data_IF_235875139660
#
_entry.id   IF_235875139660
#
_cell.length_a   1.000
_cell.length_b   1.000
_cell.length_c   1.000
_cell.angle_alpha   90.00
_cell.angle_beta   90.00
_cell.angle_gamma   90.00
#
_symmetry.space_group_name_H-M   'P 1'
#
loop_
_entity.id
_entity.type
_entity.pdbx_description
1 polymer ?
#
# COMPACT_ATOMS: atom_id res chain seq x y z
N UNK A 1 -10.38 2.19 34.94
CA UNK A 1 -9.09 2.35 36.02
C UNK A 1 -7.64 2.40 34.98
N UNK A 2 -7.20 3.66 35.37
CA UNK A 2 -5.77 3.33 33.82
C UNK A 2 -4.69 3.02 35.24
N UNK A 3 -3.91 2.16 34.44
CA UNK A 3 -2.62 1.71 34.58
C UNK A 3 -1.36 2.04 34.42
N UNK A 4 -0.59 2.76 34.86
CA UNK A 4 0.61 3.28 34.43
C UNK A 4 1.65 1.69 33.58
N UNK A 5 2.02 1.49 32.56
CA UNK A 5 2.35 0.55 32.38
C UNK A 5 3.94 0.70 32.75
N UNK A 6 4.45 2.11 32.45
CA UNK A 6 5.80 1.99 32.76
C UNK A 6 6.35 1.64 34.29
N UNK A 7 5.36 1.61 35.38
CA UNK A 7 5.90 1.57 36.74
C UNK A 7 5.46 -0.02 37.06
N UNK A 8 5.68 -0.81 35.77
CA UNK A 8 5.66 -2.42 35.78
C UNK A 8 7.21 -2.98 35.79
N UNK A 9 7.90 -1.86 35.28
CA UNK A 9 9.28 -1.73 34.41
C UNK A 9 10.14 -0.86 35.51
N UNK A 10 10.02 -0.20 35.76
CA UNK A 10 10.47 0.89 36.50
C UNK A 10 10.26 1.30 37.99
N UNK A 11 10.97 1.39 39.08
CA UNK A 11 10.90 1.98 40.46
C UNK A 11 10.10 3.28 40.33
N UNK A 12 9.88 4.35 41.31
CA UNK A 12 10.07 5.57 41.15
C UNK A 12 11.33 6.99 40.94
N UNK A 13 12.00 6.25 41.08
CA UNK A 13 13.50 6.66 40.83
C UNK A 13 14.39 6.41 39.53
N UNK A 14 13.38 5.71 38.76
CA UNK A 14 13.58 5.54 37.33
C UNK A 14 14.69 4.11 37.35
N UNK A 15 14.62 3.35 38.27
CA UNK A 15 15.20 2.06 38.63
C UNK A 15 14.81 1.15 38.08
N UNK A 16 15.23 0.02 37.59
CA UNK A 16 14.62 -1.25 36.88
C UNK A 16 14.37 -2.26 37.83
N UNK A 17 12.80 -2.69 38.00
CA UNK A 17 12.58 -3.29 39.05
C UNK A 17 13.46 -4.97 39.08
N UNK A 18 13.39 -5.37 39.82
CA UNK A 18 13.99 -7.12 40.04
C UNK A 18 12.96 -8.13 40.11
N UNK A 19 11.45 -7.42 39.92
CA UNK A 19 10.32 -8.29 39.74
C UNK A 19 9.75 -7.41 38.54
N UNK A 20 10.31 -7.41 37.42
CA UNK A 20 9.72 -6.85 36.21
C UNK A 20 9.09 -7.55 35.21
N UNK A 21 8.47 -7.47 34.77
CA UNK A 21 8.04 -8.61 33.49
C UNK A 21 9.27 -9.14 32.47
N UNK A 22 8.67 -10.71 32.26
CA UNK A 22 9.52 -11.29 31.51
C UNK A 22 9.41 -10.57 30.03
N UNK A 23 10.27 -10.32 29.11
CA UNK A 23 10.12 -9.72 27.65
C UNK A 23 11.29 -8.46 27.71
N UNK A 24 10.65 -7.98 26.69
CA UNK A 24 11.20 -6.23 26.20
C UNK A 24 11.17 -5.36 27.65
N UNK A 25 11.85 -4.51 27.60
CA UNK A 25 11.74 -3.58 28.27
C UNK A 25 11.49 -2.55 27.65
N UNK A 26 9.78 -1.61 28.21
CA UNK A 26 9.79 0.11 27.28
C UNK A 26 10.55 0.86 28.00
N UNK A 27 10.77 1.98 27.43
CA UNK A 27 11.60 3.09 27.85
C UNK A 27 11.18 3.85 28.63
N UNK A 28 11.64 4.63 29.44
CA UNK A 28 11.32 5.04 30.60
C UNK A 28 11.01 6.53 30.88
N UNK A 29 11.78 6.96 29.92
CA UNK A 29 11.65 8.79 29.17
C UNK A 29 11.81 8.93 27.84
N UNK A 30 11.40 8.10 27.00
CA UNK A 30 11.11 8.59 25.74
C UNK A 30 9.63 8.97 25.47
N UNK A 31 9.18 9.70 24.14
CA UNK A 31 8.28 9.73 23.72
C UNK A 31 7.79 8.82 23.27
N UNK A 32 6.40 8.71 23.34
CA UNK A 32 5.32 7.38 23.21
C UNK A 32 5.29 8.32 21.89
N UNK A 33 5.33 8.03 20.54
CA UNK A 33 4.78 8.34 19.32
C UNK A 33 3.64 7.80 18.68
N UNK A 34 3.02 6.35 19.33
CA UNK A 34 2.12 6.24 18.66
C UNK A 34 1.54 5.00 19.33
N UNK A 35 0.29 4.64 19.99
CA UNK A 35 -0.48 3.30 20.35
C UNK A 35 -1.48 2.97 19.66
N UNK A 36 -1.36 2.00 19.24
CA UNK A 36 -2.00 1.07 18.19
C UNK A 36 -2.78 -0.15 18.54
N UNK A 37 -4.10 -0.02 18.77
CA UNK A 37 -5.00 -1.60 19.32
C UNK A 37 -4.78 -2.36 17.56
N UNK A 38 -4.39 -3.51 17.90
CA UNK A 38 -4.69 -4.69 16.57
C UNK A 38 -5.87 -4.39 16.36
N UNK A 39 -5.92 -4.39 14.67
CA UNK A 39 -7.59 -4.39 14.04
C UNK A 39 -7.77 -6.13 14.19
N UNK A 40 -6.83 -6.99 14.47
CA UNK A 40 -7.32 -8.47 14.30
C UNK A 40 -7.69 -8.95 15.80
N UNK A 41 -6.94 -8.63 16.62
CA UNK A 41 -6.58 -9.39 17.95
C UNK A 41 -7.07 -7.94 19.23
N UNK A 42 -7.70 -8.54 20.08
CA UNK A 42 -7.82 -7.98 21.51
C UNK A 42 -6.80 -7.44 22.33
N UNK A 43 -5.74 -8.42 22.38
CA UNK A 43 -4.85 -8.84 23.58
C UNK A 43 -3.78 -8.12 22.74
N UNK A 44 -3.78 -7.49 21.84
CA UNK A 44 -2.46 -7.26 20.77
C UNK A 44 -2.82 -5.55 20.69
N UNK A 45 -1.70 -4.90 20.99
CA UNK A 45 -1.06 -3.59 20.89
C UNK A 45 0.01 -3.43 20.38
N UNK A 46 0.44 -2.40 19.84
CA UNK A 46 1.58 -2.05 19.23
C UNK A 46 2.05 -0.83 19.95
N UNK A 47 3.65 -0.61 20.15
CA UNK A 47 3.13 0.83 20.59
C UNK A 47 4.89 1.52 20.23
N UNK A 48 5.10 2.34 19.61
CA UNK A 48 6.60 3.24 19.45
C UNK A 48 6.51 4.40 20.12
N UNK A 49 7.86 4.63 20.29
CA UNK A 49 8.60 5.66 20.82
C UNK A 49 9.84 6.41 19.94
N UNK A 50 10.28 7.64 20.30
CA UNK A 50 11.39 8.28 19.82
C UNK A 50 11.86 8.97 20.77
N UNK A 51 13.32 8.31 20.79
CA UNK A 51 14.43 9.57 21.71
C UNK A 51 15.26 10.25 20.84
N UNK A 52 15.02 10.84 19.84
CA UNK A 52 15.61 12.14 18.97
C UNK A 52 15.60 13.63 19.44
N UNK A 53 14.62 13.63 20.19
CA UNK A 53 14.27 15.00 20.74
C UNK A 53 14.30 14.85 22.58
N UNK A 54 15.16 13.89 23.26
CA UNK A 54 15.19 13.98 24.58
C UNK A 54 16.14 13.48 25.11
N UNK A 55 17.06 12.65 23.60
CA UNK A 55 18.24 12.11 23.99
C UNK A 55 19.57 12.34 22.83
N UNK A 56 18.70 12.54 21.78
CA UNK A 56 19.45 12.78 20.64
C UNK A 56 19.99 11.83 19.83
N UNK A 57 19.14 10.60 19.77
CA UNK A 57 19.14 9.15 19.23
C UNK A 57 18.10 8.90 18.22
N UNK A 58 18.42 8.37 17.23
CA UNK A 58 17.93 7.50 16.20
C UNK A 58 17.42 5.97 16.41
N UNK A 59 17.53 5.18 17.36
CA UNK A 59 17.24 4.20 17.67
C UNK A 59 15.85 3.92 17.48
N UNK A 60 15.42 3.37 16.76
CA UNK A 60 14.12 2.62 16.68
C UNK A 60 13.83 1.56 18.10
N UNK A 61 12.39 2.18 18.40
CA UNK A 61 11.54 2.10 19.67
C UNK A 61 10.26 1.27 18.94
N UNK A 62 10.23 0.00 18.75
CA UNK A 62 8.75 -0.73 18.27
C UNK A 62 8.72 -1.76 18.97
N UNK A 63 7.22 -2.29 19.95
CA UNK A 63 7.32 -2.94 20.97
C UNK A 63 5.41 -3.54 20.43
N UNK A 64 5.61 -4.70 20.19
CA UNK A 64 4.29 -5.34 20.71
C UNK A 64 3.81 -6.04 21.65
N UNK A 65 3.01 -5.87 22.01
CA UNK A 65 2.03 -6.92 23.16
C UNK A 65 0.90 -7.90 22.82
N UNK A 66 0.72 -9.28 22.78
CA UNK A 66 -0.08 -10.38 22.86
C UNK A 66 -0.71 -10.77 23.76
N UNK A 67 -0.64 -9.86 24.96
CA UNK A 67 -1.41 -10.46 26.31
C UNK A 67 -1.92 -9.47 27.09
N UNK A 68 -2.32 -8.35 26.45
CA UNK A 68 -3.20 -7.54 27.01
C UNK A 68 -2.01 -6.23 27.62
N UNK A 69 -0.57 -6.05 27.03
CA UNK A 69 0.17 -5.42 28.28
C UNK A 69 1.16 -6.00 29.15
N UNK A 70 0.77 -7.36 29.45
CA UNK A 70 1.44 -7.92 30.42
C UNK A 70 3.09 -8.22 29.99
N UNK A 71 3.25 -8.44 28.65
CA UNK A 71 4.74 -9.08 28.49
C UNK A 71 4.76 -8.08 26.87
N UNK A 72 6.19 -7.54 26.13
CA UNK A 72 6.05 -6.91 25.47
C UNK A 72 7.53 -7.29 24.54
N UNK A 73 7.23 -7.31 23.41
CA UNK A 73 8.02 -7.96 22.68
C UNK A 73 8.70 -6.75 21.84
N UNK A 74 9.96 -6.74 21.72
CA UNK A 74 10.77 -5.89 20.57
C UNK A 74 11.10 -6.37 19.14
N UNK A 75 10.24 -5.41 18.16
CA UNK A 75 10.00 -5.77 17.16
C UNK A 75 11.06 -4.60 15.97
N UNK A 76 12.17 -3.76 16.62
CA UNK A 76 12.69 -2.74 15.85
C UNK A 76 13.68 -3.37 14.90
N UNK A 77 14.00 -4.82 15.18
CA UNK A 77 14.77 -5.38 14.97
C UNK A 77 16.39 -4.67 14.59
N UNK A 78 16.96 -3.78 15.60
CA UNK A 78 18.35 -3.02 15.57
C UNK A 78 18.19 -1.81 14.56
N UNK A 79 16.89 -1.68 14.39
CA UNK A 79 16.53 -0.44 13.19
C UNK A 79 17.37 1.12 13.70
N UNK A 80 18.18 2.01 13.25
CA UNK A 80 18.25 2.84 13.66
C UNK A 80 17.69 4.54 12.78
N UNK A 81 16.57 4.07 12.86
CA UNK A 81 15.53 5.47 12.53
C UNK A 81 14.43 5.87 13.82
N UNK A 82 14.66 6.87 13.88
CA UNK A 82 13.77 7.36 14.63
C UNK A 82 12.02 7.39 13.76
N UNK A 83 11.11 6.52 14.83
CA UNK A 83 10.24 6.37 14.62
C UNK A 83 8.72 7.20 15.17
N UNK A 84 8.07 7.26 13.97
CA UNK A 84 6.99 8.42 14.28
C UNK A 84 5.05 7.64 14.76
N UNK A 85 5.44 6.78 13.78
CA UNK A 85 4.27 6.07 13.47
C UNK A 85 3.55 4.66 13.22
N UNK A 86 2.92 3.95 13.05
CA UNK A 86 2.81 2.08 12.88
C UNK A 86 1.84 2.62 12.56
N UNK A 87 1.39 1.72 11.27
CA UNK A 87 -0.18 1.18 11.01
C UNK A 87 -0.06 -0.12 10.89
N UNK A 88 -1.32 -0.92 10.85
CA UNK A 88 -1.61 -2.20 10.55
C UNK A 88 -2.70 -2.42 9.63
N UNK A 89 -2.05 -3.34 8.96
CA UNK A 89 -2.23 -3.69 7.53
C UNK A 89 -4.48 -4.67 8.18
N UNK A 90 -5.33 -3.78 6.93
CA UNK A 90 -7.18 -3.94 7.72
C UNK A 90 -7.35 -5.67 7.63
N UNK A 91 -6.58 -6.28 6.57
CA UNK A 91 -6.69 -7.65 5.98
C UNK A 91 -6.15 -8.55 6.60
N UNK A 92 -4.78 -8.14 6.37
CA UNK A 92 -3.77 -8.81 6.78
C UNK A 92 -2.71 -8.53 8.34
N UNK A 93 -2.42 -9.48 8.90
CA UNK A 93 -2.12 -9.00 11.26
C UNK A 93 -0.67 -8.98 10.47
N UNK A 94 -0.12 -10.06 9.22
CA UNK A 94 1.22 -10.07 9.32
C UNK A 94 2.09 -8.62 8.41
N UNK A 95 1.54 -7.59 8.02
CA UNK A 95 1.56 -6.65 7.39
C UNK A 95 1.68 -5.41 8.43
N UNK A 96 2.58 -4.64 9.20
CA UNK A 96 2.83 -3.48 9.43
C UNK A 96 3.53 -2.41 8.62
N UNK A 97 3.05 -1.05 8.52
CA UNK A 97 3.39 0.08 7.87
C UNK A 97 4.33 0.77 8.86
N UNK A 98 5.57 1.22 8.68
CA UNK A 98 6.30 1.98 10.05
C UNK A 98 6.68 3.36 9.47
N UNK A 99 6.00 4.81 9.66
CA UNK A 99 6.51 6.19 9.21
C UNK A 99 7.88 6.70 10.73
N UNK A 100 8.90 6.60 9.76
CA UNK A 100 10.23 7.19 10.34
C UNK A 100 10.53 8.60 9.33
N UNK A 101 11.87 9.36 10.46
CA UNK A 101 12.44 10.45 9.86
C UNK A 101 12.98 10.54 8.28
N UNK A 102 13.42 8.70 7.99
CA UNK A 102 13.81 8.43 6.99
C UNK A 102 13.47 7.67 5.90
N UNK A 103 12.26 7.96 5.63
CA UNK A 103 11.09 7.46 4.84
C UNK A 103 9.86 6.32 5.27
N UNK A 104 9.10 5.81 4.74
CA UNK A 104 8.40 4.02 4.86
C UNK A 104 9.00 2.74 4.78
N UNK A 105 8.89 1.92 6.11
CA UNK A 105 9.00 0.58 6.01
C UNK A 105 7.65 0.22 6.11
N UNK A 106 7.95 -1.32 5.79
CA UNK A 106 7.06 -2.14 5.56
C UNK A 106 7.40 -3.39 6.19
N UNK A 107 6.75 -4.54 7.00
CA UNK A 107 6.89 -6.00 7.07
C UNK A 107 5.87 -6.74 6.50
N UNK A 108 5.98 -7.94 6.23
CA UNK A 108 5.46 -8.97 5.99
C UNK A 108 5.23 -10.20 6.73
N UNK A 109 5.86 -10.04 8.23
CA UNK A 109 6.07 -10.97 8.76
C UNK A 109 5.97 -10.64 10.64
N UNK A 110 5.00 -9.24 10.63
CA UNK A 110 4.61 -8.99 11.89
C UNK A 110 6.37 -8.44 12.74
N UNK A 111 6.85 -8.05 11.83
CA UNK A 111 8.18 -6.98 12.43
C UNK A 111 9.09 -7.69 12.71
N UNK A 112 9.62 -9.05 12.31
CA UNK A 112 10.38 -9.79 11.82
C UNK A 112 11.77 -9.36 10.94
N UNK A 113 11.41 -8.57 9.77
CA UNK A 113 12.18 -8.42 9.19
C UNK A 113 11.43 -6.74 8.30
N UNK A 114 11.91 -5.94 8.75
CA UNK A 114 11.43 -4.52 7.75
C UNK A 114 12.48 -3.93 6.50
N UNK A 115 11.51 -3.78 5.83
CA UNK A 115 12.07 -3.44 4.46
C UNK A 115 11.71 -1.50 4.09
N UNK A 116 12.39 -1.20 3.44
CA UNK A 116 12.35 -0.28 2.83
C UNK A 116 11.03 0.07 1.85
N UNK A 117 9.65 0.64 1.47
CA UNK A 117 8.46 0.38 1.36
C UNK A 117 8.90 0.38 -0.83
N UNK A 118 9.77 1.81 -0.65
CA UNK A 118 9.64 2.45 -1.90
C UNK A 118 11.66 2.81 -2.32
N UNK A 119 12.62 2.28 -2.75
CA UNK A 119 13.57 3.03 -2.98
C UNK A 119 13.50 4.52 -4.12
N UNK A 120 12.87 4.41 -4.78
CA UNK A 120 12.19 5.95 -5.41
C UNK A 120 11.41 6.81 -4.83
N UNK A 121 10.95 6.82 -3.52
CA UNK A 121 10.47 7.59 -2.56
C UNK A 121 11.66 7.90 -1.57
N UNK A 122 11.33 9.38 -1.84
CA UNK A 122 12.23 10.57 -1.15
C UNK A 122 12.14 10.25 0.44
N UNK A 123 13.18 10.21 0.71
CA UNK A 123 13.62 10.14 2.49
C UNK A 123 13.15 11.38 2.91
N UNK A 124 12.22 10.88 3.64
CA UNK A 124 10.89 12.35 4.18
C UNK A 124 10.48 11.49 5.63
N UNK A 125 10.38 13.11 6.35
CA UNK A 125 10.03 12.37 7.85
C UNK A 125 8.51 12.34 7.50
N UNK A 126 8.46 11.37 7.90
CA UNK A 126 6.31 10.88 8.04
C UNK A 126 5.80 11.58 9.12
N UNK A 127 5.06 12.15 9.23
CA UNK A 127 4.55 12.45 10.61
C UNK A 127 3.23 11.60 11.02
N UNK A 128 2.57 11.03 10.18
CA UNK A 128 1.09 10.28 10.58
C UNK A 128 1.00 9.65 9.39
N UNK A 129 0.04 8.61 9.53
CA UNK A 129 -0.18 7.15 8.23
C UNK A 129 -1.95 7.59 8.20
N UNK A 130 -2.42 6.85 7.79
CA UNK A 130 -3.70 6.56 7.55
C UNK A 130 -4.23 5.48 6.48
N UNK A 131 -5.06 4.33 6.60
CA UNK A 131 -5.09 3.12 5.25
C UNK A 131 -6.86 3.57 5.41
N UNK A 132 -6.97 3.78 4.13
CA UNK A 132 -7.99 4.24 3.77
C UNK A 132 -8.90 2.82 2.80
N UNK A 133 -9.86 1.95 3.95
CA UNK A 133 -9.96 0.41 3.77
C UNK A 133 -10.30 0.50 2.39
N UNK A 134 -11.41 0.99 2.13
CA UNK A 134 -12.07 0.74 0.76
C UNK A 134 -11.45 0.60 -0.56
N UNK A 135 -10.17 1.16 -0.87
CA UNK A 135 -9.61 1.89 -1.82
C UNK A 135 -8.55 1.42 -1.43
N UNK A 136 -7.85 0.82 -0.60
CA UNK A 136 -6.40 0.20 0.13
C UNK A 136 -5.53 0.94 -0.24
N UNK A 137 -5.85 2.46 0.32
CA UNK A 137 -4.67 3.39 -0.05
C UNK A 137 -4.56 3.62 1.55
N UNK A 138 -3.16 4.00 1.53
CA UNK A 138 -2.16 4.27 2.88
C UNK A 138 -1.66 6.24 2.20
N UNK A 139 -2.51 6.65 3.06
CA UNK A 139 -1.80 8.85 3.23
C UNK A 139 -1.09 8.48 4.15
N UNK A 140 -0.01 9.40 3.81
CA UNK A 140 1.40 9.75 4.32
C UNK A 140 1.58 11.18 4.12
N UNK A 141 1.42 11.66 5.69
CA UNK A 141 1.59 13.01 6.14
C UNK A 141 2.98 13.39 6.71
N UNK A 142 3.89 14.20 5.68
CA UNK A 142 5.11 14.40 5.52
C UNK A 142 5.76 15.45 6.01
N UNK A 143 6.33 15.94 6.96
CA UNK A 143 7.00 17.11 7.61
C UNK A 143 7.63 18.34 5.84
N UNK A 144 6.79 18.76 5.90
CA UNK A 144 7.44 20.01 4.84
C UNK A 144 7.48 19.66 3.45
N UNK A 145 6.97 18.09 3.20
CA UNK A 145 6.81 17.69 1.54
C UNK A 145 5.37 17.31 1.31
N UNK A 146 4.16 18.00 2.13
CA UNK A 146 2.62 17.32 1.64
C UNK A 146 2.64 15.75 1.87
N UNK A 147 1.68 15.35 1.41
CA UNK A 147 0.65 13.88 1.58
C UNK A 147 1.62 13.57 0.22
N UNK A 148 1.28 11.96 0.59
CA UNK A 148 1.53 11.08 -0.46
C UNK A 148 0.77 9.86 -0.12
N UNK A 149 0.04 9.56 -1.52
CA UNK A 149 -1.34 8.24 -1.52
C UNK A 149 -0.06 7.39 -2.23
N UNK A 150 -0.40 6.29 -1.75
CA UNK A 150 0.35 4.83 -1.76
C UNK A 150 -1.10 3.80 -2.11
N UNK A 151 -0.83 3.30 -3.23
CA UNK A 151 -2.05 1.91 -3.26
C UNK A 151 -1.29 0.78 -3.02
N UNK A 152 -2.13 -0.07 -1.77
CA UNK A 152 -1.36 -0.98 -0.95
C UNK A 152 -1.84 -2.36 -1.20
N UNK A 153 -2.95 -2.08 -2.29
CA UNK A 153 -3.92 -3.34 -2.76
C UNK A 153 -3.28 -4.36 -3.02
N UNK A 154 -1.85 -4.85 -3.47
CA UNK A 154 -1.40 -6.09 -3.64
C UNK A 154 -0.58 -6.50 -2.41
N UNK A 155 -0.52 -5.69 -1.38
CA UNK A 155 -0.17 -5.99 0.15
C UNK A 155 -0.84 -7.15 0.43
N UNK A 156 -2.16 -7.24 0.27
CA UNK A 156 -3.39 -7.76 1.08
C UNK A 156 -2.62 -9.21 0.92
N UNK A 157 -1.93 -9.74 -0.61
CA UNK A 157 -2.09 -10.94 -0.83
C UNK A 157 0.03 -11.19 -0.83
N UNK A 158 0.48 -10.48 -0.32
CA UNK A 158 1.79 -10.68 -0.12
C UNK A 158 2.05 -11.72 1.25
N UNK A 159 2.38 -12.63 0.79
CA UNK A 159 2.51 -14.14 1.51
C UNK A 159 3.72 -15.02 0.85
N UNK A 160 4.56 -15.28 1.80
CA UNK A 160 5.74 -15.78 1.54
C UNK A 160 5.58 -16.94 -0.03
N UNK A 161 4.48 -17.70 0.25
CA UNK A 161 4.06 -18.44 -1.44
C UNK A 161 4.04 -17.70 -2.36
N UNK A 162 3.30 -16.35 -2.24
CA UNK A 162 3.36 -15.94 -3.21
C UNK A 162 5.46 -15.43 -4.06
N UNK A 163 5.85 -14.64 -3.30
CA UNK A 163 7.73 -14.34 -3.60
C UNK A 163 8.04 -16.19 -4.05
N UNK A 164 7.52 -16.70 -3.82
CA UNK A 164 8.38 -18.42 -4.07
C UNK A 164 7.86 -19.02 -5.71
N UNK A 165 6.36 -17.72 -6.64
CA UNK A 165 6.39 -18.19 -7.54
C UNK A 165 6.86 -17.60 -8.51
N UNK A 166 7.07 -18.05 -9.83
CA UNK A 166 8.09 -17.24 -10.93
C UNK A 166 7.39 -16.05 -11.24
N UNK A 167 6.00 -15.89 -11.43
CA UNK A 167 4.96 -15.11 -11.67
C UNK A 167 3.63 -15.13 -10.62
N UNK A 168 3.15 -14.24 -10.83
CA UNK A 168 1.83 -14.19 -9.74
C UNK A 168 0.92 -12.95 -10.27
N UNK A 169 -0.29 -12.90 -10.57
CA UNK A 169 -0.94 -11.87 -11.02
C UNK A 169 -2.38 -11.55 -9.57
N UNK A 170 -1.77 -10.08 -8.82
CA UNK A 170 -2.61 -10.07 -8.06
C UNK A 170 -4.08 -10.10 -8.01
N UNK A 171 -5.23 -9.87 -7.55
CA UNK A 171 -6.60 -9.63 -7.40
C UNK A 171 -7.09 -8.58 -7.83
N UNK A 172 -7.18 -7.96 -8.73
CA UNK A 172 -7.56 -6.46 -9.84
C UNK A 172 -8.49 -6.20 -9.08
N UNK A 173 -8.26 -4.65 -8.21
CA UNK A 173 -9.13 -4.05 -7.55
C UNK A 173 -10.42 -3.81 -8.66
N UNK A 174 -11.74 -3.05 -7.75
CA UNK A 174 -12.57 -3.16 -8.87
C UNK A 174 -12.40 -1.41 -9.27
N UNK A 175 -12.63 -1.55 -10.63
CA UNK A 175 -12.24 -0.41 -11.56
C UNK A 175 -13.81 0.80 -11.69
N UNK A 176 -13.69 1.83 -11.20
CA UNK A 176 -14.92 2.91 -11.22
C UNK A 176 -14.71 3.67 -12.62
N UNK A 177 -15.72 3.47 -13.59
CA UNK A 177 -15.53 4.10 -14.70
C UNK A 177 -16.48 5.65 -14.71
N UNK A 178 -15.21 6.64 -13.90
CA UNK A 178 -15.43 7.98 -13.41
C UNK A 178 -15.86 8.74 -14.41
N UNK A 179 -17.34 9.60 -14.26
CA UNK A 179 -17.61 10.43 -15.69
C UNK A 179 -17.22 12.04 -15.05
N UNK A 180 -15.91 11.94 -15.06
CA UNK A 180 -15.43 13.08 -14.65
C UNK A 180 -15.13 14.23 -16.47
N UNK A 181 -15.51 15.22 -16.03
CA UNK A 181 -14.73 16.54 -16.61
C UNK A 181 -13.08 16.61 -16.69
N UNK A 182 -12.62 16.13 -17.42
CA UNK A 182 -11.44 16.41 -18.26
C UNK A 182 -11.65 17.67 -17.53
N UNK A 183 -11.10 18.53 -16.38
CA UNK A 183 -10.23 19.58 -16.53
C UNK A 183 -9.51 19.88 -16.88
N UNK A 184 -8.88 20.52 -17.81
CA UNK A 184 -7.44 20.76 -18.24
C UNK A 184 -7.18 21.79 -17.21
N UNK A 185 -5.76 21.51 -16.62
CA UNK A 185 -5.50 22.35 -15.50
C UNK A 185 -5.24 23.96 -16.09
N UNK A 186 -6.10 24.50 -15.42
CA UNK A 186 -6.70 25.76 -15.37
C UNK A 186 -6.32 26.23 -14.09
N UNK A 187 -4.90 26.98 -14.15
CA UNK A 187 -4.71 27.79 -12.85
C UNK A 187 -5.94 29.11 -12.84
N UNK A 188 -6.93 28.72 -11.94
CA UNK A 188 -7.46 30.32 -11.69
C UNK A 188 -6.99 30.96 -10.26
N UNK A 189 -6.65 31.88 -10.68
CA UNK A 189 -6.00 32.56 -9.69
C UNK A 189 -4.18 31.73 -8.97
N UNK A 190 -3.93 32.63 -7.75
CA UNK A 190 -3.18 32.02 -7.40
C UNK A 190 -2.99 30.60 -6.98
N UNK A 191 -4.35 29.27 -7.22
CA UNK A 191 -4.38 28.33 -6.72
C UNK A 191 -4.05 27.40 -7.58
N UNK A 192 -2.84 26.55 -7.21
CA UNK A 192 -2.38 25.31 -8.01
C UNK A 192 -3.38 24.19 -8.03
N UNK A 193 -3.84 23.65 -9.07
CA UNK A 193 -5.20 23.14 -9.37
C UNK A 193 -4.04 21.24 -9.67
N UNK A 194 -4.26 20.59 -9.06
CA UNK A 194 -3.82 18.88 -9.25
C UNK A 194 -4.96 18.13 -9.97
N UNK A 195 -4.08 17.95 -11.41
CA UNK A 195 -5.68 17.05 -12.19
C UNK A 195 -5.96 15.92 -11.33
N UNK A 196 -6.96 15.83 -11.57
CA UNK A 196 -7.90 14.27 -11.12
C UNK A 196 -6.94 13.32 -11.66
N UNK A 197 -6.90 12.07 -11.27
CA UNK A 197 -6.70 10.71 -11.72
C UNK A 197 -7.08 10.38 -13.02
N UNK A 198 -6.30 9.92 -13.88
CA UNK A 198 -6.92 9.52 -14.88
C UNK A 198 -7.69 8.09 -15.12
N UNK A 199 -9.50 8.35 -15.79
CA UNK A 199 -9.84 7.06 -15.56
C UNK A 199 -9.02 5.53 -16.12
N UNK A 200 -9.43 4.98 -15.12
CA UNK A 200 -8.83 3.33 -14.97
C UNK A 200 -8.19 3.02 -14.22
N UNK A 201 -7.60 2.26 -14.10
CA UNK A 201 -7.04 1.28 -12.40
C UNK A 201 -5.67 0.24 -13.19
N UNK A 202 -5.01 0.29 -11.95
CA UNK A 202 -3.82 -0.75 -12.32
C UNK A 202 -3.99 -1.93 -12.06
N UNK A 203 -3.19 -2.69 -12.68
CA UNK A 203 -3.23 -4.10 -12.72
C UNK A 203 -1.65 -4.17 -12.01
N UNK A 204 -2.03 -5.47 -10.76
CA UNK A 204 -0.96 -5.61 -9.74
C UNK A 204 0.08 -6.60 -10.64
N UNK A 205 1.13 -7.43 -10.86
CA UNK A 205 1.88 -8.54 -10.75
C UNK A 205 3.32 -8.72 -10.00
N UNK A 206 3.64 -10.13 -10.10
CA UNK A 206 4.88 -10.14 -9.22
C UNK A 206 5.43 -10.91 -10.62
N UNK A 207 6.84 -10.46 -10.45
CA UNK A 207 7.78 -11.50 -11.19
C UNK A 207 9.46 -11.77 -10.10
N UNK A 208 9.40 -13.35 -10.21
CA UNK A 208 10.48 -13.56 -9.23
C UNK A 208 11.80 -13.15 -9.61
N UNK A 209 12.12 -12.98 -11.22
CA UNK A 209 12.79 -13.03 -11.88
C UNK A 209 12.68 -12.09 -13.14
N UNK A 210 13.77 -10.94 -14.03
CA UNK A 210 13.66 -10.73 -14.68
C UNK A 210 13.03 -11.33 -16.37
N UNK A 211 11.52 -10.82 -16.71
CA UNK A 211 11.22 -11.73 -18.31
C UNK A 211 11.65 -10.81 -19.13
N UNK A 212 11.89 -11.46 -20.41
CA UNK A 212 12.13 -10.95 -21.57
C UNK A 212 10.84 -10.53 -22.30
N UNK A 213 9.22 -10.90 -21.88
CA UNK A 213 8.35 -10.45 -22.37
C UNK A 213 7.12 -10.63 -21.51
N UNK A 214 6.39 -9.32 -21.36
CA UNK A 214 4.90 -9.57 -20.04
C UNK A 214 3.76 -8.62 -21.01
N UNK A 215 2.81 -9.14 -21.03
CA UNK A 215 1.57 -8.97 -21.51
C UNK A 215 0.44 -9.31 -20.24
N UNK A 216 -0.28 -8.16 -20.00
CA UNK A 216 -1.82 -8.46 -19.66
C UNK A 216 -2.99 -8.76 -20.61
N UNK A 217 -3.60 -9.50 -20.87
CA UNK A 217 -4.20 -9.98 -21.85
C UNK A 217 -6.05 -9.15 -20.76
N UNK A 218 -6.73 -8.57 -21.58
CA UNK A 218 -8.07 -8.16 -20.65
C UNK A 218 -9.41 -9.24 -21.47
N UNK A 219 -9.60 -9.92 -21.42
CA UNK A 219 -10.86 -10.74 -21.99
C UNK A 219 -11.81 -10.37 -21.37
N UNK A 220 -13.52 -10.73 -22.46
CA UNK A 220 -14.48 -10.55 -21.99
C UNK A 220 -14.73 -12.11 -21.54
N UNK A 221 -16.21 -12.57 -20.86
CA UNK A 221 -16.52 -13.50 -20.48
C UNK A 221 -16.40 -14.70 -21.21
N UNK A 222 -16.55 -14.23 -22.72
CA UNK A 222 -16.65 -15.91 -23.34
C UNK A 222 -15.13 -15.58 -24.05
N UNK A 223 -14.10 -15.32 -23.48
CA UNK A 223 -12.85 -15.45 -23.77
C UNK A 223 -12.29 -14.62 -25.13
N UNK A 224 -12.91 -13.54 -25.49
CA UNK A 224 -12.26 -12.50 -26.80
C UNK A 224 -11.11 -11.83 -25.44
N UNK A 225 -9.75 -11.62 -26.55
CA UNK A 225 -9.42 -10.54 -26.24
C UNK A 225 -9.74 -9.32 -26.69
N UNK A 226 -10.55 -8.02 -25.84
CA UNK A 226 -10.51 -6.29 -26.20
C UNK A 226 -9.33 -5.66 -25.97
N UNK A 227 -8.46 -6.07 -24.92
CA UNK A 227 -7.31 -5.27 -25.09
C UNK A 227 -5.98 -6.22 -24.56
N UNK A 228 -4.62 -5.62 -25.07
CA UNK A 228 -3.52 -6.05 -24.48
C UNK A 228 -2.70 -4.71 -24.24
N UNK A 229 -2.35 -5.65 -23.06
CA UNK A 229 -1.16 -4.02 -22.60
C UNK A 229 -0.10 -4.90 -22.05
N UNK A 230 1.14 -3.68 -22.29
CA UNK A 230 2.73 -4.00 -22.10
C UNK A 230 3.07 -3.85 -21.05
N UNK A 231 3.16 -5.46 -20.22
CA UNK A 231 3.96 -5.04 -19.22
C UNK A 231 4.78 -5.00 -18.61
N UNK A 232 5.74 -4.22 -17.70
CA UNK A 232 7.34 -4.24 -16.85
C UNK A 232 7.69 -5.69 -17.08
N UNK A 233 9.14 -5.46 -17.36
CA UNK A 233 10.11 -7.20 -17.29
C UNK A 233 10.51 -7.18 -16.13
N UNK A 234 10.82 -6.08 -15.12
CA UNK A 234 11.78 -6.39 -13.99
C UNK A 234 11.23 -6.89 -13.13
N UNK A 235 12.27 -7.95 -12.06
CA UNK A 235 12.13 -8.43 -11.20
C UNK A 235 10.97 -7.37 -9.69
N UNK A 236 10.49 -7.97 -8.81
CA UNK A 236 9.66 -7.77 -8.37
C UNK A 236 7.95 -7.11 -8.63
N UNK A 237 7.58 -6.62 -7.85
CA UNK A 237 6.46 -5.91 -7.86
C UNK A 237 6.37 -5.23 -9.21
N UNK A 238 4.96 -5.49 -10.21
CA UNK A 238 4.85 -4.63 -11.70
C UNK A 238 3.72 -4.07 -11.55
N UNK A 239 3.35 -2.56 -11.91
CA UNK A 239 1.97 -2.43 -12.56
C UNK A 239 1.87 -1.81 -13.72
N UNK A 240 0.60 -2.09 -14.39
CA UNK A 240 0.38 -1.64 -15.51
C UNK A 240 -0.92 -0.53 -14.87
N UNK A 241 -1.38 -0.11 -16.05
CA UNK A 241 -2.51 1.38 -16.17
C UNK A 241 -3.27 0.50 -17.36
N UNK A 242 -4.86 0.70 -17.35
CA UNK A 242 -5.63 0.35 -18.12
C UNK A 242 -6.27 1.37 -18.04
N UNK A 243 -6.47 1.96 -19.27
CA UNK A 243 -7.77 3.09 -19.07
C UNK A 243 -9.07 3.45 -19.59
N UNK A 244 -9.17 1.68 -19.09
CA UNK A 244 -10.47 1.18 -19.82
C UNK A 244 -11.37 1.14 -21.40
N UNK A 245 -10.30 1.02 -22.26
CA UNK A 245 -10.36 1.11 -23.44
C UNK A 245 -10.29 -0.30 -23.86
N UNK A 246 -11.25 -0.76 -25.16
CA UNK A 246 -10.46 -1.63 -25.91
C UNK A 246 -9.65 -1.47 -26.93
N UNK A 247 -9.10 -2.52 -27.46
CA UNK A 247 -8.10 -2.20 -29.05
C UNK A 247 -9.39 -1.40 -29.85
N UNK A 248 -8.61 -0.64 -30.69
CA UNK A 248 -8.74 0.07 -31.81
C UNK A 248 -9.52 -0.35 -32.82
N UNK A 249 -10.46 -0.29 -33.49
CA UNK A 249 -10.79 -1.28 -34.42
C UNK A 249 -10.15 -0.74 -35.55
N UNK A 250 -9.39 -1.55 -36.61
CA UNK A 250 -8.41 -1.58 -37.47
C UNK A 250 -9.88 -1.11 -38.76
N UNK A 251 -10.09 0.23 -39.11
CA UNK A 251 -11.19 0.35 -40.70
C UNK A 251 -10.19 1.71 -41.19
N UNK A 252 -10.16 0.77 -42.32
CA UNK A 252 -9.79 1.65 -42.98
C UNK A 252 -10.07 3.27 -43.91
N UNK A 253 -9.59 4.20 -43.95
CA UNK A 253 -9.86 5.55 -44.46
C UNK A 253 -9.29 6.63 -43.74
N UNK A 254 -8.75 7.60 -44.63
CA UNK A 254 -7.91 8.60 -44.66
C UNK A 254 -8.73 9.41 -43.86
N UNK A 255 -9.87 10.03 -43.66
CA UNK A 255 -10.37 11.38 -42.26
C UNK A 255 -10.45 10.65 -41.13
N UNK A 256 -10.24 9.98 -40.75
CA UNK A 256 -10.38 9.18 -39.00
C UNK A 256 -8.69 9.27 -38.36
N UNK A 257 -7.60 9.60 -39.13
CA UNK A 257 -6.35 9.72 -38.76
C UNK A 257 -6.13 10.38 -37.24
N UNK A 258 -7.05 11.12 -37.17
CA UNK A 258 -6.99 12.08 -35.32
C UNK A 258 -7.92 11.55 -34.58
N UNK A 259 -9.24 10.85 -35.11
CA UNK A 259 -9.77 10.16 -33.88
C UNK A 259 -9.21 8.88 -33.58
N UNK A 260 -8.74 8.20 -34.85
CA UNK A 260 -8.46 6.58 -34.52
C UNK A 260 -7.25 5.69 -33.29
N UNK A 261 -6.71 6.77 -32.53
CA UNK A 261 -6.00 6.26 -31.75
C UNK A 261 -6.72 5.56 -30.46
N UNK A 262 -7.57 5.99 -30.08
CA UNK A 262 -7.91 5.38 -28.67
C UNK A 262 -9.54 4.71 -29.31
N UNK A 263 -9.13 2.92 -28.72
CA UNK A 263 -10.45 2.04 -28.85
C UNK A 263 -11.71 2.94 -28.06
N UNK A 264 -12.99 2.77 -28.12
CA UNK A 264 -14.44 2.94 -27.51
C UNK A 264 -13.53 2.29 -25.86
N UNK A 265 -14.81 2.90 -24.84
CA UNK A 265 -14.18 2.42 -23.68
C UNK A 265 -15.46 1.26 -23.45
N UNK A 266 -14.84 0.50 -22.49
CA UNK A 266 -15.64 -0.62 -21.97
C UNK A 266 -17.10 -0.83 -21.58
N UNK A 267 -18.11 -1.06 -21.23
CA UNK A 267 -18.93 -1.08 -20.81
C UNK A 267 -18.91 -1.49 -18.86
N UNK A 268 -19.86 -1.31 -18.33
CA UNK A 268 -19.57 -1.50 -16.76
C UNK A 268 -19.77 -3.16 -16.81
N UNK A 269 -19.20 -4.32 -16.24
CA UNK A 269 -19.32 -5.87 -16.33
C UNK A 269 -17.97 -6.03 -15.39
N UNK A 270 -17.75 -7.37 -15.82
CA UNK A 270 -16.67 -8.13 -15.09
C UNK A 270 -16.47 -9.46 -16.41
N UNK A 271 -14.96 -8.43 -16.81
CA UNK A 271 -13.79 -9.47 -17.17
C UNK A 271 -13.02 -9.94 -16.80
N UNK A 272 -12.00 -10.60 -17.52
CA UNK A 272 -10.77 -11.57 -16.75
C UNK A 272 -9.59 -10.60 -17.65
N UNK A 273 -8.54 -10.76 -16.46
CA UNK A 273 -6.85 -10.30 -16.93
C UNK A 273 -6.46 -11.53 -16.82
N UNK A 274 -5.46 -12.16 -17.76
CA UNK A 274 -4.46 -13.11 -17.61
C UNK A 274 -3.21 -12.26 -18.06
N UNK A 275 -2.51 -13.34 -17.17
CA UNK A 275 -1.14 -12.68 -17.41
C UNK A 275 -0.36 -13.18 -18.06
N UNK A 276 0.53 -13.02 -19.41
CA UNK A 276 1.32 -13.77 -19.86
C UNK A 276 2.76 -13.48 -19.51
N UNK A 277 3.76 -14.24 -19.51
CA UNK A 277 4.73 -14.11 -19.42
C UNK A 277 5.77 -15.11 -20.44
N UNK A 278 6.69 -14.44 -21.28
CA UNK A 278 7.54 -14.91 -22.27
C UNK A 278 6.64 -16.08 -22.78
N UNK A 279 5.59 -15.71 -23.71
CA UNK A 279 4.43 -16.36 -23.99
C UNK A 279 3.46 -17.19 -23.76
N UNK A 280 3.64 -17.73 -22.62
CA UNK A 280 2.79 -18.74 -21.61
C UNK A 280 1.65 -17.74 -20.95
N UNK A 281 0.63 -18.35 -20.59
CA UNK A 281 -0.42 -17.74 -19.61
C UNK A 281 0.13 -18.44 -18.45
N UNK A 282 -0.04 -17.79 -17.42
CA UNK A 282 0.64 -17.90 -15.90
C UNK A 282 -0.73 -17.90 -15.34
N UNK A 283 -1.51 -16.75 -15.20
CA UNK A 283 -2.62 -16.74 -14.32
C UNK A 283 -3.72 -15.68 -14.68
N UNK A 284 -5.39 -15.91 -14.11
CA UNK A 284 -6.06 -15.62 -14.99
C UNK A 284 -7.08 -15.28 -13.52
N UNK A 285 -7.65 -14.01 -13.66
CA UNK A 285 -8.11 -13.32 -12.56
C UNK A 285 -9.75 -12.09 -12.98
N UNK A 286 -10.40 -12.51 -12.31
CA UNK A 286 -11.45 -11.82 -12.26
C UNK A 286 -11.59 -9.69 -11.91
N UNK A 287 -11.84 -9.49 -12.87
CA UNK A 287 -11.54 -7.76 -13.12
C UNK A 287 -13.25 -7.28 -12.98
N UNK A 288 -14.03 -6.66 -11.89
CA UNK A 288 -14.84 -5.63 -12.18
C UNK A 288 -14.77 -4.60 -12.03
N UNK A 289 -15.60 -4.02 -13.68
CA UNK A 289 -15.73 -2.26 -14.13
C UNK A 289 -17.00 -2.11 -13.91
N UNK A 290 -17.14 -0.89 -12.94
CA UNK A 290 -18.75 -0.61 -12.02
C UNK A 290 -18.83 1.39 -12.78
N UNK A 291 -20.26 0.87 -12.92
CA UNK A 291 -20.40 2.48 -13.07
C UNK A 291 -20.27 3.39 -12.14
N UNK A 292 -20.26 4.88 -12.74
CA UNK A 292 -20.20 5.97 -11.63
C UNK A 292 -21.59 6.03 -10.58
N UNK A 293 -20.89 5.61 -9.33
CA UNK A 293 -22.28 5.49 -8.27
C UNK A 293 -22.86 6.33 -8.30
N UNK A 294 -22.74 7.84 -8.52
CA UNK A 294 -23.17 9.68 -8.92
C UNK A 294 -24.40 9.36 -9.65
N UNK A 295 -24.23 8.59 -10.84
CA UNK A 295 -24.85 8.83 -12.13
C UNK A 295 -26.68 7.37 -11.80
N UNK A 296 -25.74 6.80 -10.95
CA UNK A 296 -27.06 5.64 -10.13
C UNK A 296 -28.07 5.78 -10.15
N UNK A 297 -28.37 7.09 -9.28
CA UNK A 297 -29.14 7.43 -8.26
C UNK A 297 -29.92 8.35 -8.86
N UNK A 298 -30.07 8.45 -9.93
CA UNK A 298 -30.78 10.10 -10.69
C UNK A 298 -32.46 9.05 -11.68
N UNK A 299 -31.92 7.92 -11.65
CA UNK A 299 -33.69 7.41 -12.15
C UNK A 299 -34.81 6.71 -11.05
#
# INVERSE_FOLDING_TARGET
TWVNITAKFYDKRGRLRKDRPKGAVLPYDRWVTRVLPSAHDVDTCYVTYSGYRTHNEDTSYIFVTHDGGKTWQDISQGMMNPVRDIEEDPDNPDILYLGTDYGIFVTFDQGKKWVKMSESAPDVIVMDMAIQKRERDLAIATYGRGFFIADIQPFKEFKKAVFEKEAYLFEPQRIVKWNMMERRGETYGEFAYTPNPPVGGYLYYWLKDKAEKVKLLIKDLEGNVIQELTGGKAKGLQKVFWNLRKKPKEQGGMAGRFRRRMGPMVEAGVYKVTLVVNGQEVMTQKLKVESDPILLDKD
#
